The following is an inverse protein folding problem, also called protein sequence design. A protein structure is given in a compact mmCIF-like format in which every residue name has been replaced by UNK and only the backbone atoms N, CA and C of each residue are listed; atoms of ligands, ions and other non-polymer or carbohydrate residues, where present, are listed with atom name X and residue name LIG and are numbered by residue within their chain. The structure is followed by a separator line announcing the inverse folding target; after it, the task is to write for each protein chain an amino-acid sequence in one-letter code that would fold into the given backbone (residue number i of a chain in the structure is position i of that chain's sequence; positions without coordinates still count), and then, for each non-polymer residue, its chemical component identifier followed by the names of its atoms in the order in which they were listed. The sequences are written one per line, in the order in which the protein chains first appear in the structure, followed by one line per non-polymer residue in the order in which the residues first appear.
data_IF_871310016732
#
_entry.id   IF_871310016732
#
_cell.length_a   1.000
_cell.length_b   1.000
_cell.length_c   1.000
_cell.angle_alpha   90.00
_cell.angle_beta   90.00
_cell.angle_gamma   90.00
#
_symmetry.space_group_name_H-M   'P 1'
#
loop_
_entity.id
_entity.type
_entity.pdbx_description
1 polymer ?
#
# COMPACT_ATOMS: atom_id res chain seq x y z
N UNK A 1 -11.48 4.04 11.57
CA UNK A 1 -11.84 2.76 11.32
C UNK A 1 -10.46 2.10 9.97
N UNK A 2 -10.14 0.71 10.50
CA UNK A 2 -9.23 0.42 9.84
C UNK A 2 -9.76 -0.66 8.67
N UNK A 3 -8.81 -0.86 7.50
CA UNK A 3 -9.79 -1.91 6.27
C UNK A 3 -8.80 -2.89 6.96
N UNK A 4 -9.98 -3.68 7.52
CA UNK A 4 -9.45 -5.38 7.76
C UNK A 4 -11.02 -6.23 7.43
N UNK A 5 -10.58 -7.05 6.90
CA UNK A 5 -11.61 -8.26 6.16
C UNK A 5 -11.60 -8.92 6.92
N UNK A 6 -12.44 -9.27 7.87
CA UNK A 6 -13.08 -10.82 8.75
C UNK A 6 -13.61 -11.76 8.05
N UNK A 7 -12.80 -12.53 7.72
CA UNK A 7 -13.68 -13.76 7.01
C UNK A 7 -14.61 -14.52 7.72
N UNK A 8 -15.55 -14.83 7.44
CA UNK A 8 -16.66 -15.86 7.79
C UNK A 8 -16.97 -16.78 8.89
N UNK A 9 -15.35 -17.02 9.17
CA UNK A 9 -14.68 -19.06 9.75
C UNK A 9 -13.79 -18.04 10.83
N UNK A 10 -13.17 -16.65 10.89
CA UNK A 10 -12.64 -15.95 11.92
C UNK A 10 -11.15 -16.38 11.31
N UNK A 11 -10.85 -17.02 10.51
CA UNK A 11 -9.62 -17.69 10.38
C UNK A 11 -9.05 -16.97 9.25
N UNK A 12 -7.54 -16.10 9.14
CA UNK A 12 -6.66 -15.49 8.20
C UNK A 12 -5.96 -16.03 7.54
N UNK A 13 -5.73 -15.32 6.30
CA UNK A 13 -5.10 -15.72 5.39
C UNK A 13 -3.44 -15.50 5.85
N UNK A 14 -3.06 -16.72 6.14
CA UNK A 14 -1.44 -16.43 6.20
C UNK A 14 -0.64 -16.53 5.00
N UNK A 15 0.05 -15.79 5.20
CA UNK A 15 1.09 -15.56 4.03
C UNK A 15 2.34 -15.28 3.98
N UNK A 16 3.45 -16.28 3.30
CA UNK A 16 4.83 -16.27 3.71
C UNK A 16 5.35 -14.50 3.66
N UNK A 17 6.46 -14.50 4.66
CA UNK A 17 6.94 -13.36 4.82
C UNK A 17 7.90 -13.06 3.77
N UNK A 18 8.26 -13.56 2.74
CA UNK A 18 8.79 -12.93 1.58
C UNK A 18 7.93 -12.41 0.90
N UNK A 19 6.22 -13.18 0.63
CA UNK A 19 5.57 -12.51 -0.32
C UNK A 19 4.95 -11.05 0.27
N UNK A 20 4.84 -10.94 1.88
CA UNK A 20 4.38 -10.03 2.51
C UNK A 20 5.53 -8.83 2.49
N UNK A 21 6.74 -8.96 2.59
CA UNK A 21 7.94 -8.05 2.40
C UNK A 21 8.06 -7.44 0.81
N UNK A 22 7.98 -8.45 -0.14
CA UNK A 22 7.88 -8.14 -1.46
C UNK A 22 6.47 -7.27 -1.69
N UNK A 23 5.28 -7.55 -1.03
CA UNK A 23 4.49 -6.61 -1.88
C UNK A 23 4.28 -5.69 -1.16
N UNK A 24 4.51 -5.27 0.58
CA UNK A 24 4.91 -3.89 1.04
C UNK A 24 6.07 -3.34 0.44
N UNK A 25 7.35 -4.03 -0.21
CA UNK A 25 8.27 -3.07 -1.25
C UNK A 25 7.52 -2.65 -2.16
N UNK A 26 6.88 -3.52 -2.89
CA UNK A 26 5.94 -3.29 -4.21
C UNK A 26 5.29 -1.80 -4.08
N UNK A 27 4.49 -2.00 -2.78
CA UNK A 27 3.63 -0.57 -2.47
C UNK A 27 4.55 0.62 -2.11
N UNK A 28 5.38 0.76 -1.25
CA UNK A 28 6.31 2.02 -1.16
C UNK A 28 7.67 2.22 -2.14
N UNK A 29 7.71 1.82 -2.40
CA UNK A 29 8.65 1.77 -4.17
C UNK A 29 7.82 2.27 -5.18
N UNK A 30 7.06 1.52 -5.58
CA UNK A 30 6.04 0.97 -6.83
C UNK A 30 5.52 2.87 -6.60
N UNK A 31 4.36 2.68 -5.76
CA UNK A 31 3.09 4.36 -5.74
C UNK A 31 4.43 5.45 -6.57
N UNK A 32 5.77 5.72 -5.84
CA UNK A 32 6.22 6.90 -6.33
C UNK A 32 6.64 7.15 -7.12
N UNK A 33 7.28 5.97 -7.56
CA UNK A 33 8.26 5.46 -9.08
C UNK A 33 6.67 5.32 -10.23
N UNK A 34 5.92 5.30 -10.08
CA UNK A 34 4.88 5.42 -10.77
C UNK A 34 4.64 6.71 -11.03
N UNK A 35 4.19 7.45 -10.23
CA UNK A 35 3.82 8.79 -9.67
C UNK A 35 4.74 9.56 -10.12
N UNK A 36 6.09 9.48 -10.20
CA UNK A 36 6.90 10.26 -11.07
C UNK A 36 7.09 10.26 -12.30
N UNK A 37 6.65 8.83 -12.95
CA UNK A 37 6.84 8.59 -14.24
C UNK A 37 5.56 9.05 -15.17
N UNK A 38 4.34 9.27 -14.40
CA UNK A 38 3.70 9.81 -15.07
C UNK A 38 3.42 11.52 -14.69
N UNK A 39 3.78 11.97 -14.02
CA UNK A 39 4.40 13.51 -13.49
C UNK A 39 5.27 13.99 -14.88
N UNK A 40 5.98 13.22 -14.95
CA UNK A 40 7.09 13.61 -15.68
C UNK A 40 6.92 13.53 -17.55
N UNK A 41 5.58 12.52 -17.89
CA UNK A 41 5.70 11.92 -19.33
C UNK A 41 5.36 13.13 -20.29
N UNK A 42 5.35 14.23 -19.85
CA UNK A 42 5.59 15.69 -20.74
C UNK A 42 6.94 15.52 -21.35
N UNK A 43 8.13 15.23 -20.57
CA UNK A 43 9.18 15.86 -20.33
C UNK A 43 9.91 14.99 -21.48
N UNK A 44 9.21 13.36 -22.08
CA UNK A 44 9.69 13.12 -23.22
C UNK A 44 8.89 13.33 -24.67
N UNK A 45 8.42 14.27 -24.74
CA UNK A 45 7.75 15.38 -25.80
C UNK A 45 6.73 14.60 -26.26
N UNK A 46 6.04 15.43 -27.59
CA UNK A 46 4.85 14.47 -27.65
C UNK A 46 4.54 13.81 -28.97
N UNK A 47 3.68 12.81 -28.46
CA UNK A 47 3.58 11.43 -29.28
C UNK A 47 3.48 9.90 -28.59
N UNK A 48 3.97 9.01 -29.15
CA UNK A 48 4.33 8.02 -28.51
C UNK A 48 4.97 7.25 -27.03
N UNK A 49 6.12 7.86 -26.68
CA UNK A 49 6.76 7.86 -26.03
C UNK A 49 6.71 8.69 -24.61
N UNK A 50 5.80 9.89 -24.88
CA UNK A 50 5.04 10.17 -23.52
C UNK A 50 3.46 9.34 -23.43
N UNK A 51 3.13 8.64 -23.95
CA UNK A 51 2.35 7.81 -24.06
C UNK A 51 2.86 6.81 -23.08
N UNK A 52 3.85 6.17 -23.53
CA UNK A 52 4.00 4.87 -22.95
C UNK A 52 4.17 5.11 -21.88
N UNK A 53 5.31 6.44 -21.52
CA UNK A 53 5.35 6.58 -19.88
C UNK A 53 4.41 6.59 -19.40
N UNK A 54 3.18 7.82 -19.47
CA UNK A 54 2.06 7.76 -18.68
C UNK A 54 1.06 6.21 -18.52
N UNK A 55 1.66 5.62 -19.60
CA UNK A 55 0.99 3.98 -19.36
C UNK A 55 1.75 3.10 -18.32
N UNK A 56 2.82 3.32 -18.49
CA UNK A 56 3.99 2.49 -17.75
C UNK A 56 3.64 2.73 -16.40
N UNK A 57 3.84 4.06 -15.98
CA UNK A 57 3.58 5.05 -14.50
C UNK A 57 2.03 4.79 -14.01
N UNK A 58 1.16 4.70 -14.70
CA UNK A 58 -0.49 4.20 -14.51
C UNK A 58 -0.25 2.69 -13.86
N UNK A 59 0.45 1.91 -14.32
CA UNK A 59 0.25 0.23 -14.61
C UNK A 59 0.89 0.34 -12.94
N UNK A 60 2.12 0.87 -13.32
CA UNK A 60 3.00 0.82 -11.81
C UNK A 60 2.05 0.95 -10.57
N UNK A 61 1.51 2.06 -10.41
CA UNK A 61 0.41 2.40 -9.78
C UNK A 61 -0.59 1.71 -9.46
N UNK A 62 -0.99 0.94 -10.50
CA UNK A 62 -2.23 0.03 -10.35
C UNK A 62 -1.24 -1.18 -9.67
N UNK A 63 -0.58 -1.61 -9.99
CA UNK A 63 0.26 -2.74 -9.10
C UNK A 63 0.34 -2.86 -8.32
N UNK A 64 1.03 -0.90 -7.32
CA UNK A 64 1.02 -0.67 -6.16
C UNK A 64 -0.27 -0.91 -5.16
N UNK A 65 -1.49 -0.68 -5.30
CA UNK A 65 -2.94 -0.73 -5.12
C UNK A 65 -3.02 -2.67 -5.16
N UNK A 66 -2.92 -2.61 -5.95
CA UNK A 66 -3.43 -4.29 -6.22
C UNK A 66 -2.52 -5.41 -5.57
N UNK A 67 -1.16 -4.88 -4.81
CA UNK A 67 -0.58 -5.34 -3.86
C UNK A 67 -1.05 -4.83 -2.54
N UNK A 68 -1.83 -3.58 -2.44
CA UNK A 68 -2.50 -3.29 -0.98
C UNK A 68 -3.63 -4.34 -1.21
N UNK A 69 -4.33 -4.46 -1.95
CA UNK A 69 -5.73 -5.33 -1.98
C UNK A 69 -5.08 -6.94 -1.70
N UNK A 70 -4.18 -7.03 -2.24
CA UNK A 70 -3.30 -8.19 -1.93
C UNK A 70 -3.41 -8.65 -0.30
N UNK A 71 -2.51 -7.37 0.21
CA UNK A 71 -2.04 -7.49 1.87
C UNK A 71 -3.58 -7.54 2.43
N UNK A 72 -4.61 -6.59 2.45
CA UNK A 72 -5.63 -6.31 3.09
C UNK A 72 -6.12 -7.51 4.18
N UNK A 73 -6.44 -8.74 3.90
CA UNK A 73 -6.57 -9.99 3.90
C UNK A 73 -6.00 -10.84 5.20
N UNK A 74 -4.31 -10.09 4.89
CA UNK A 74 -3.45 -11.11 5.69
C UNK A 74 -3.65 -10.56 7.49
N UNK A 75 -2.96 -11.78 7.98
CA UNK A 75 -2.97 -11.88 9.15
C UNK A 75 -2.23 -10.59 9.79
N UNK A 76 -0.91 -9.58 9.09
CA UNK A 76 -0.29 -8.65 9.71
C UNK A 76 -1.09 -7.42 9.55
N UNK A 77 -2.45 -7.29 8.35
CA UNK A 77 -3.19 -6.72 8.51
C UNK A 77 -4.11 -6.23 9.69
N UNK A 78 -4.33 -7.87 9.97
CA UNK A 78 -5.49 -7.81 11.39
C UNK A 78 -4.98 -7.32 12.30
N UNK A 79 -3.71 -7.75 12.64
CA UNK A 79 -3.45 -7.03 13.85
C UNK A 79 -3.07 -5.70 14.03
N UNK A 80 -2.75 -5.13 12.60
CA UNK A 80 -3.11 -3.52 12.49
C UNK A 80 -4.34 -3.06 12.65
N UNK A 81 -4.97 -3.95 12.08
CA UNK A 81 -6.57 -3.19 12.20
C UNK A 81 -7.68 -3.67 12.90
N UNK A 82 -7.52 -4.59 13.86
CA UNK A 82 -8.63 -5.47 14.69
C UNK A 82 -9.05 -4.73 15.95
N UNK A 83 -9.84 -4.68 16.51
CA UNK A 83 -10.07 -4.18 17.79
C UNK A 83 -9.24 -4.14 18.90
N UNK A 84 -9.08 -3.90 19.85
CA UNK A 84 -7.85 -3.67 21.03
C UNK A 84 -8.41 -4.87 21.88
N UNK A 85 -9.61 -5.32 21.66
CA UNK A 85 -9.82 -6.51 22.65
C UNK A 85 -10.35 -7.76 22.59
N UNK A 86 -10.12 -8.03 21.00
CA UNK A 86 -9.89 -9.13 19.94
C UNK A 86 -8.25 -9.50 20.23
N UNK A 87 -7.44 -8.55 20.61
CA UNK A 87 -5.50 -8.79 20.24
C UNK A 87 -5.43 -9.05 21.10
N UNK A 88 -4.83 -10.42 21.36
CA UNK A 88 -3.63 -11.07 22.40
C UNK A 88 -2.77 -9.91 22.82
N UNK A 89 -1.96 -10.24 24.37
CA UNK A 89 -1.25 -9.33 24.65
C UNK A 89 0.32 -8.73 23.95
N UNK A 90 0.63 -10.00 23.52
CA UNK A 90 1.82 -10.27 21.93
C UNK A 90 1.77 -9.18 21.15
N UNK A 91 -0.04 -9.46 20.24
CA UNK A 91 -0.46 -8.88 19.34
C UNK A 91 -0.78 -7.41 19.66
N UNK A 92 -1.06 -6.60 20.62
CA UNK A 92 -1.15 -5.31 21.18
C UNK A 92 0.16 -4.59 21.26
N UNK A 93 1.29 -4.92 21.63
CA UNK A 93 2.30 -5.29 22.03
C UNK A 93 3.29 -4.71 20.77
N UNK A 94 2.56 -5.76 19.80
CA UNK A 94 3.34 -5.38 18.00
C UNK A 94 2.63 -4.26 17.71
N UNK A 95 1.52 -4.43 17.83
CA UNK A 95 0.80 -3.57 17.10
C UNK A 95 0.95 -1.68 17.28
N UNK A 96 1.47 -1.51 18.41
CA UNK A 96 1.72 -0.59 19.24
C UNK A 96 3.45 -0.33 18.84
N UNK A 97 4.20 -1.09 18.70
CA UNK A 97 5.78 -0.66 18.03
C UNK A 97 5.45 -0.55 16.58
N UNK A 98 4.29 -1.15 15.55
CA UNK A 98 4.06 -0.81 14.41
C UNK A 98 3.95 0.78 14.08
N UNK A 99 2.76 0.97 15.20
CA UNK A 99 2.11 2.36 14.92
C UNK A 99 3.05 3.45 15.10
N UNK A 100 3.73 3.53 16.35
CA UNK A 100 5.29 4.04 17.02
C UNK A 100 6.22 4.40 15.79
N UNK A 101 6.57 3.17 15.12
CA UNK A 101 7.31 3.22 14.21
C UNK A 101 6.47 4.24 12.74
N UNK A 102 5.78 3.57 12.50
CA UNK A 102 4.83 4.54 11.19
C UNK A 102 4.33 5.84 11.36
N UNK A 103 4.12 6.05 12.75
CA UNK A 103 3.79 7.59 13.21
C UNK A 103 5.47 8.44 12.58
N UNK A 104 6.77 8.03 13.62
CA UNK A 104 7.74 8.59 13.63
C UNK A 104 8.74 8.84 12.33
N UNK A 105 7.93 7.70 11.10
CA UNK A 105 8.57 7.60 9.61
C UNK A 105 8.17 8.51 8.70
N UNK A 106 6.48 8.27 9.38
CA UNK A 106 5.52 9.93 8.06
C UNK A 106 6.12 11.35 8.70
N UNK A 107 5.75 11.64 10.26
CA UNK A 107 6.24 12.52 10.79
C UNK A 107 7.50 13.30 10.47
N UNK A 108 8.40 11.67 10.22
CA UNK A 108 10.21 12.54 9.71
C UNK A 108 9.31 12.89 8.04
N UNK A 109 8.77 12.26 7.05
CA UNK A 109 8.65 12.94 6.04
C UNK A 109 7.73 13.96 5.55
N UNK A 110 7.07 14.05 6.21
CA UNK A 110 6.04 14.95 6.02
C UNK A 110 7.02 16.39 6.73
N UNK A 111 7.50 16.43 7.47
CA UNK A 111 8.41 17.57 8.12
C UNK A 111 9.30 17.84 7.05
N UNK A 112 10.30 17.16 6.51
CA UNK A 112 11.13 17.37 5.43
C UNK A 112 10.49 17.50 4.09
N UNK A 113 9.46 17.00 4.00
CA UNK A 113 8.00 17.95 2.86
C UNK A 113 7.86 19.34 2.84
N UNK A 114 7.90 19.64 4.03
CA UNK A 114 7.28 20.79 4.53
C UNK A 114 8.93 21.79 4.11
N UNK A 115 9.94 21.21 4.94
CA UNK A 115 11.27 22.21 4.91
C UNK A 115 11.39 22.05 3.51
N UNK A 116 11.64 21.42 2.59
CA UNK A 116 11.80 21.23 1.18
C UNK A 116 11.17 22.30 0.28
N UNK A 117 9.66 22.24 0.29
CA UNK A 117 8.57 23.30 -0.13
C UNK A 117 8.79 24.54 0.47
N UNK A 118 9.69 24.86 1.96
CA UNK A 118 9.82 25.94 2.50
C UNK A 118 11.10 26.76 1.23
N UNK A 119 11.96 25.87 1.40
CA UNK A 119 13.39 25.94 0.62
C UNK A 119 13.24 26.49 -0.49
N UNK A 120 12.67 25.66 -1.28
CA UNK A 120 12.53 25.65 -3.06
C UNK A 120 11.14 27.11 -2.92
N UNK A 121 10.54 27.62 -2.36
CA UNK A 121 9.80 28.37 -2.10
C UNK A 121 10.73 29.77 -2.40
N UNK A 122 11.83 30.12 -1.75
CA UNK A 122 12.75 30.82 -1.82
C UNK A 122 13.96 31.04 -2.65
N UNK A 123 13.43 30.83 -4.06
CA UNK A 123 14.22 31.03 -5.30
C UNK A 123 15.68 30.50 -5.42
N UNK A 124 16.24 29.50 -4.26
CA UNK A 124 16.88 28.57 -4.30
C UNK A 124 17.59 28.17 -4.67
N UNK A 125 18.52 28.15 -5.66
CA UNK A 125 18.90 27.04 -7.17
C UNK A 125 18.76 25.32 -6.81
N UNK A 126 17.97 24.51 -5.89
CA UNK A 126 17.27 23.53 -5.38
C UNK A 126 16.17 23.35 -5.25
N UNK A 127 15.71 23.74 -6.85
CA UNK A 127 14.59 23.20 -7.30
C UNK A 127 14.58 22.10 -8.26
N UNK A 128 14.67 21.40 -7.13
CA UNK A 128 14.63 20.06 -8.23
C UNK A 128 13.09 19.44 -8.68
N UNK A 129 11.87 19.57 -7.85
CA UNK A 129 10.18 20.02 -8.59
C UNK A 129 9.77 19.95 -7.29
N UNK A 130 8.56 21.15 -7.57
CA UNK A 130 7.38 21.58 -6.48
C UNK A 130 6.28 21.28 -7.24
N UNK A 131 5.63 21.01 -6.54
CA UNK A 131 4.04 20.34 -6.67
C UNK A 131 3.25 22.00 -7.05
N UNK A 132 2.58 22.09 -8.07
CA UNK A 132 2.07 23.26 -9.13
C UNK A 132 0.52 22.85 -9.39
N UNK A 133 0.54 22.04 -9.85
CA UNK A 133 -0.56 21.53 -10.17
C UNK A 133 -1.82 20.72 -9.38
N UNK A 134 -3.01 20.84 -9.61
CA UNK A 134 -4.26 19.95 -8.84
C UNK A 134 -3.37 18.62 -8.89
N UNK A 135 -3.13 17.95 -9.90
CA UNK A 135 -2.56 16.68 -10.55
C UNK A 135 -1.06 16.57 -9.48
N UNK A 136 -0.45 17.27 -9.23
CA UNK A 136 0.55 17.06 -8.43
C UNK A 136 -0.07 17.13 -7.10
N UNK A 137 -0.77 17.58 -6.77
CA UNK A 137 -1.15 17.76 -5.49
C UNK A 137 -1.87 16.20 -4.96
N UNK A 138 -2.96 16.06 -5.94
CA UNK A 138 -3.96 14.48 -5.99
C UNK A 138 -2.84 13.58 -5.19
N UNK A 139 -2.21 13.36 -6.32
CA UNK A 139 -0.88 12.58 -6.39
C UNK A 139 -0.47 12.12 -4.97
N UNK A 140 -0.06 13.15 -4.56
CA UNK A 140 1.10 13.40 -2.86
C UNK A 140 -0.38 12.75 -2.14
N UNK A 141 -1.63 13.46 -2.02
CA UNK A 141 -2.47 12.78 -1.58
C UNK A 141 -2.71 11.51 -1.34
N UNK A 142 -2.63 10.68 -2.47
CA UNK A 142 -3.13 9.35 -2.32
C UNK A 142 -2.10 8.77 -2.43
N UNK A 143 -0.49 9.11 -2.23
CA UNK A 143 0.47 8.35 -1.77
C UNK A 143 0.91 8.36 -0.42
N UNK A 144 0.14 9.38 0.26
CA UNK A 144 0.31 9.89 1.69
C UNK A 144 -0.87 9.03 1.96
N UNK A 145 -1.86 9.01 1.88
CA UNK A 145 -3.13 8.02 2.32
C UNK A 145 -2.91 5.99 2.27
N UNK A 146 -2.11 6.31 0.63
CA UNK A 146 -1.27 4.60 1.17
C UNK A 146 -0.44 4.20 1.80
N UNK A 147 0.74 5.20 2.36
CA UNK A 147 1.73 4.89 3.12
C UNK A 147 1.10 4.94 4.43
N UNK A 148 -0.07 5.70 4.94
CA UNK A 148 -0.60 5.88 5.97
C UNK A 148 -1.44 3.97 6.43
N UNK A 149 -1.46 3.50 5.47
CA UNK A 149 -2.65 2.06 5.60
C UNK A 149 -1.38 1.23 5.31
N UNK A 150 -0.14 1.34 5.02
CA UNK A 150 1.33 0.21 4.84
C UNK A 150 2.39 -0.07 5.66
N UNK A 151 2.69 1.38 6.27
CA UNK A 151 3.83 1.57 6.96
C UNK A 151 3.65 0.58 7.89
N UNK A 152 2.52 0.63 9.41
CA UNK A 152 2.36 -0.20 9.93
C UNK A 152 2.51 -1.49 9.30
N UNK A 153 2.10 -2.19 8.46
CA UNK A 153 1.92 -3.45 7.65
C UNK A 153 3.37 -3.93 7.39
N UNK A 154 4.05 -2.47 6.97
CA UNK A 154 5.32 -2.96 6.04
C UNK A 154 6.27 -3.39 7.61
N UNK A 155 6.32 -2.69 8.74
CA UNK A 155 6.79 -2.59 9.84
C UNK A 155 6.95 -4.57 10.20
N UNK A 156 5.94 -4.82 10.39
CA UNK A 156 5.34 -6.22 10.78
C UNK A 156 5.74 -7.17 9.78
N UNK A 157 5.97 -6.85 8.43
CA UNK A 157 6.61 -7.84 7.18
C UNK A 157 8.26 -7.72 8.11
N UNK A 158 8.53 -7.14 7.93
CA UNK A 158 10.00 -7.06 8.20
C UNK A 158 10.43 -7.30 9.77
N UNK A 159 10.02 -6.92 10.64
CA UNK A 159 10.73 -7.19 12.46
C UNK A 159 10.14 -8.57 12.68
N UNK A 160 8.58 -9.00 12.48
CA UNK A 160 8.41 -10.07 12.87
C UNK A 160 8.96 -11.12 13.43
N UNK A 161 8.98 -11.94 14.19
CA UNK A 161 10.16 -13.59 14.23
C UNK A 161 9.18 -14.41 13.46
N UNK A 162 10.11 -15.10 12.80
CA UNK A 162 9.78 -16.39 11.58
C UNK A 162 8.66 -17.06 13.20
N UNK A 163 7.48 -17.29 13.34
CA UNK A 163 6.98 -18.77 14.01
C UNK A 163 6.44 -19.18 13.57
N UNK A 164 6.42 -19.67 12.39
CA UNK A 164 6.69 -20.80 10.93
C UNK A 164 6.94 -21.90 11.79
N UNK A 165 8.14 -22.47 12.67
CA UNK A 165 8.37 -23.50 12.93
C UNK A 165 7.63 -23.81 14.11
N UNK A 166 7.46 -23.13 14.80
CA UNK A 166 6.75 -23.20 16.54
C UNK A 166 5.31 -23.52 16.42
N UNK A 167 4.81 -23.34 15.13
CA UNK A 167 3.02 -23.94 15.30
C UNK A 167 3.07 -25.34 14.56
N UNK A 168 3.90 -25.94 13.66
CA UNK A 168 4.23 -26.54 12.79
C UNK A 168 3.90 -27.74 13.28
N UNK A 169 4.37 -28.40 14.92
CA UNK A 169 4.35 -29.58 15.43
C UNK A 169 2.61 -29.59 16.24
N UNK A 170 2.25 -28.82 15.83
CA UNK A 170 0.95 -28.66 17.00
C UNK A 170 -0.65 -29.24 15.66
N UNK A 171 0.33 -28.51 14.08
CA UNK A 171 -0.68 -28.63 12.85
C UNK A 171 -0.60 -29.94 12.37
N UNK A 172 0.25 -30.56 12.49
CA UNK A 172 -0.03 -32.17 12.05
C UNK A 172 -1.22 -33.11 12.24
N UNK A 173 -2.12 -32.65 13.04
CA UNK A 173 -3.07 -33.30 13.75
C UNK A 173 -4.41 -32.48 12.70
N UNK A 174 -4.14 -31.19 12.29
CA UNK A 174 -5.28 -30.33 11.75
C UNK A 174 -5.45 -30.90 9.83
N UNK A 175 -7.40 -31.14 10.11
CA UNK A 175 -7.70 -31.48 8.76
C UNK A 175 -7.21 -30.30 7.43
N UNK A 176 -6.59 -30.86 6.05
CA UNK A 176 -6.13 -29.81 5.20
C UNK A 176 -7.11 -28.64 4.95
N UNK A 177 -6.74 -27.70 5.28
CA UNK A 177 -7.43 -26.41 5.13
C UNK A 177 -7.81 -25.90 3.67
N UNK A 178 -9.45 -26.39 3.80
CA UNK A 178 -10.00 -26.09 2.48
C UNK A 178 -10.09 -24.82 2.36
N UNK A 179 -8.87 -24.46 0.60
CA UNK A 179 -8.52 -23.33 0.42
C UNK A 179 -10.06 -22.30 0.35
N UNK A 180 -10.24 -21.19 0.75
CA UNK A 180 -11.09 -20.11 1.05
C UNK A 180 -10.93 -19.81 -0.52
N UNK A 181 -11.98 -20.20 -0.93
CA UNK A 181 -12.39 -20.34 -2.56
C UNK A 181 -12.52 -19.00 -2.62
N UNK A 182 -11.49 -18.21 -2.87
CA UNK A 182 -11.15 -16.42 -3.33
C UNK A 182 -12.57 -16.51 -4.54
N UNK A 183 -13.42 -16.05 -3.87
CA UNK A 183 -14.52 -15.61 -4.63
C UNK A 183 -14.32 -15.00 -5.80
N UNK A 184 -14.24 -15.20 -6.82
CA UNK A 184 -13.72 -15.08 -8.25
C UNK A 184 -14.34 -13.69 -8.69
N UNK A 185 -16.22 -13.42 -8.25
CA UNK A 185 -16.60 -12.43 -8.23
C UNK A 185 -16.11 -11.12 -7.42
N UNK A 186 -15.55 -10.99 -6.57
CA UNK A 186 -14.74 -10.38 -5.84
C UNK A 186 -13.99 -9.92 -6.42
N UNK A 187 -12.99 -10.05 -7.27
CA UNK A 187 -12.17 -9.76 -8.44
C UNK A 187 -12.47 -9.18 -9.38
N UNK A 188 -13.88 -9.50 -9.50
CA UNK A 188 -14.51 -9.35 -10.87
C UNK A 188 -14.75 -7.55 -10.87
N UNK A 189 -15.83 -7.64 -9.65
CA UNK A 189 -16.73 -6.07 -9.24
C UNK A 189 -15.16 -5.06 -8.75
N UNK A 190 -14.09 -5.55 -8.58
CA UNK A 190 -12.70 -4.71 -8.46
C UNK A 190 -12.34 -4.42 -9.89
N UNK A 191 -12.15 -5.01 -11.23
CA UNK A 191 -12.11 -5.01 -12.40
C UNK A 191 -13.14 -4.30 -12.58
N UNK A 192 -14.18 -4.43 -12.80
CA UNK A 192 -15.48 -3.49 -12.92
C UNK A 192 -15.77 -2.34 -12.61
N UNK A 193 -15.28 -2.28 -10.96
CA UNK A 193 -15.36 -0.92 -10.87
C UNK A 193 -14.15 0.15 -11.19
N UNK A 194 -12.77 -0.47 -11.34
CA UNK A 194 -12.20 0.21 -11.87
C UNK A 194 -12.47 0.29 -13.53
N UNK A 195 -12.81 -0.26 -14.42
CA UNK A 195 -12.68 0.02 -15.38
C UNK A 195 -14.08 1.07 -16.10
N UNK A 196 -14.82 0.68 -15.07
CA UNK A 196 -15.78 1.84 -14.90
C UNK A 196 -15.76 3.66 -14.75
N UNK A 197 -14.66 3.48 -13.62
CA UNK A 197 -14.16 4.51 -13.29
C UNK A 197 -13.54 5.51 -13.95
N UNK A 198 -13.06 4.53 -14.95
CA UNK A 198 -12.01 4.76 -16.08
C UNK A 198 -12.24 5.37 -17.02
N UNK A 199 -13.79 4.70 -17.53
CA UNK A 199 -14.36 5.14 -18.53
C UNK A 199 -15.32 6.34 -18.76
N UNK A 200 -16.12 6.74 -17.23
CA UNK A 200 -16.16 7.79 -16.47
C UNK A 200 -16.00 8.74 -16.26
N UNK A 201 -14.75 8.75 -15.88
CA UNK A 201 -13.45 9.57 -16.33
C UNK A 201 -13.50 10.32 -17.40
N UNK A 202 -13.41 9.06 -18.62
CA UNK A 202 -13.28 9.55 -19.45
C UNK A 202 -14.11 10.29 -20.50
N UNK A 203 -15.42 10.05 -19.92
CA UNK A 203 -16.84 10.68 -20.40
C UNK A 203 -17.20 12.69 -20.01
N UNK A 204 -16.36 12.87 -18.97
CA UNK A 204 -16.79 13.97 -18.18
C UNK A 204 -16.03 15.07 -18.29
N UNK A 205 -15.05 14.60 -18.63
CA UNK A 205 -13.27 15.38 -19.44
C UNK A 205 -13.55 15.66 -21.29
#
# INVERSE_FOLDING_TARGET
MSFYMRTANGRVAQRSRASMRLATGIILAGYPLGALLTLNSSLAGDGSGAFALNLTGLAIIAIAIFAFFYIAPSYMQRIVGEQLCELDDLERDLRQKAYAFAYHLLTGLVASAIFYLAVANDDTRLTLWAPDSYTHWNTIFWGVLLYCFTLPTAYLAWTMPDIAHEFGEDELEAEPVRKPGVRWWLWGLIIAGGIGGFILARTIT
#
